data_IF_118649253094
#
_entry.id   IF_118649253094
#
_cell.length_a   1.000
_cell.length_b   1.000
_cell.length_c   1.000
_cell.angle_alpha   90.00
_cell.angle_beta   90.00
_cell.angle_gamma   90.00
#
_symmetry.space_group_name_H-M   'P 1'
#
loop_
_entity.id
_entity.type
_entity.pdbx_description
1 polymer ?
#
# COMPACT_ATOMS: atom_id res chain seq x y z
N UNK A 1 -39.98 29.43 34.59
CA UNK A 1 -40.29 29.62 33.38
C UNK A 1 -40.00 31.24 32.95
N UNK A 2 -38.84 31.29 32.59
CA UNK A 2 -38.14 32.23 31.75
C UNK A 2 -38.12 32.78 30.51
N UNK A 3 -38.51 33.32 28.99
CA UNK A 3 -38.57 33.60 28.40
C UNK A 3 -37.27 33.81 27.94
N UNK A 4 -36.82 32.68 27.11
CA UNK A 4 -35.51 32.99 26.50
C UNK A 4 -35.34 33.93 25.17
N UNK A 5 -34.89 35.33 25.81
CA UNK A 5 -35.11 36.51 24.79
C UNK A 5 -34.04 36.76 23.60
N UNK A 6 -34.09 35.60 22.66
CA UNK A 6 -33.59 35.67 21.54
C UNK A 6 -32.71 37.23 20.61
N UNK A 7 -31.58 37.84 21.36
CA UNK A 7 -31.13 38.44 20.66
C UNK A 7 -31.34 39.17 19.11
N UNK A 8 -31.73 40.02 18.60
CA UNK A 8 -31.56 40.27 17.28
C UNK A 8 -30.21 41.23 16.82
N UNK A 9 -29.66 40.22 15.98
CA UNK A 9 -28.34 40.53 15.63
C UNK A 9 -28.52 41.74 14.55
N UNK A 10 -27.59 42.98 14.25
CA UNK A 10 -27.49 44.25 13.48
C UNK A 10 -27.29 43.40 12.26
N UNK A 11 -27.81 43.88 11.26
CA UNK A 11 -27.50 43.71 10.17
C UNK A 11 -25.96 43.81 9.57
N UNK A 12 -25.13 42.89 8.91
CA UNK A 12 -23.87 43.16 8.45
C UNK A 12 -23.83 44.36 7.55
N UNK A 13 -22.49 45.68 7.82
CA UNK A 13 -22.31 46.34 6.74
C UNK A 13 -22.22 45.33 5.39
N UNK A 14 -22.90 46.53 4.20
CA UNK A 14 -22.47 45.99 2.75
C UNK A 14 -21.12 46.80 2.65
N UNK A 15 -20.21 46.09 2.90
CA UNK A 15 -18.57 46.17 2.24
C UNK A 15 -18.76 46.25 0.89
N UNK A 16 -19.19 47.23 0.17
CA UNK A 16 -18.62 47.57 -1.56
C UNK A 16 -17.17 47.51 -1.75
N UNK A 17 -16.77 46.37 -1.91
CA UNK A 17 -15.37 46.33 -2.54
C UNK A 17 -15.19 46.96 -4.43
N UNK A 18 -14.77 48.25 -3.89
CA UNK A 18 -13.98 48.75 -5.17
C UNK A 18 -13.10 47.99 -5.52
N UNK A 19 -13.39 47.36 -6.45
CA UNK A 19 -12.70 46.04 -7.45
C UNK A 19 -11.93 47.22 -8.45
N UNK A 20 -10.20 47.48 -7.91
CA UNK A 20 -9.77 48.00 -9.03
C UNK A 20 -9.39 47.27 -9.96
N UNK A 21 -9.93 47.91 -11.05
CA UNK A 21 -9.19 46.90 -12.36
C UNK A 21 -7.80 47.27 -13.20
N UNK A 22 -7.16 47.34 -12.68
CA UNK A 22 -5.69 47.52 -13.47
C UNK A 22 -4.57 46.96 -12.77
N UNK A 23 -4.08 45.43 -12.95
CA UNK A 23 -3.26 45.04 -12.33
C UNK A 23 -3.60 43.43 -12.95
N UNK A 24 -3.00 43.61 -14.37
CA UNK A 24 -2.63 42.28 -14.91
C UNK A 24 -1.11 42.12 -14.66
N UNK A 25 -0.99 40.95 -14.11
CA UNK A 25 0.43 40.80 -13.41
C UNK A 25 0.99 40.14 -15.03
N UNK A 26 2.06 40.14 -15.31
CA UNK A 26 2.79 39.29 -16.88
C UNK A 26 2.48 37.88 -16.44
N UNK A 27 2.24 37.58 -17.53
CA UNK A 27 1.85 36.43 -18.03
C UNK A 27 3.24 35.08 -17.44
N UNK A 28 2.73 34.69 -16.32
CA UNK A 28 4.29 33.52 -15.89
C UNK A 28 3.76 32.53 -16.13
N UNK A 29 4.68 31.92 -17.54
CA UNK A 29 5.14 30.37 -17.68
C UNK A 29 4.83 29.60 -16.56
N UNK A 30 3.30 29.09 -16.66
CA UNK A 30 3.15 28.20 -15.55
C UNK A 30 4.24 26.64 -15.89
N UNK A 31 4.95 26.54 -14.80
CA UNK A 31 5.73 25.34 -15.11
C UNK A 31 4.82 24.08 -15.08
N UNK A 32 5.70 23.72 -15.93
CA UNK A 32 5.10 22.04 -16.72
C UNK A 32 4.52 20.88 -15.69
N UNK A 33 3.72 21.01 -15.07
CA UNK A 33 3.53 20.18 -14.33
C UNK A 33 4.20 18.39 -14.76
N UNK A 34 5.26 18.34 -13.56
CA UNK A 34 5.88 17.29 -13.98
C UNK A 34 4.75 16.05 -13.74
N UNK A 35 4.77 15.08 -14.70
CA UNK A 35 4.02 14.21 -14.43
C UNK A 35 3.55 13.26 -12.95
N UNK A 36 2.67 13.42 -12.24
CA UNK A 36 2.61 12.82 -11.32
C UNK A 36 3.00 11.32 -10.61
N UNK A 37 4.02 10.60 -10.61
CA UNK A 37 3.88 9.56 -9.69
C UNK A 37 2.47 8.81 -9.41
N UNK A 38 2.25 7.98 -10.34
CA UNK A 38 1.02 7.27 -9.99
C UNK A 38 1.29 5.95 -9.09
N UNK A 39 0.58 5.30 -7.90
CA UNK A 39 0.53 4.32 -7.32
C UNK A 39 -0.05 3.17 -7.93
N UNK A 40 1.00 2.03 -8.50
CA UNK A 40 0.36 1.04 -8.77
C UNK A 40 -0.74 0.16 -7.99
N UNK A 41 -0.98 -1.17 -8.56
CA UNK A 41 -1.41 -2.16 -7.64
C UNK A 41 -0.85 -3.05 -7.76
N UNK A 42 -0.32 -3.32 -5.91
CA UNK A 42 0.63 -4.28 -5.73
C UNK A 42 0.32 -5.93 -6.16
N UNK A 43 -0.67 -6.29 -6.30
CA UNK A 43 -0.94 -7.69 -6.96
C UNK A 43 -0.72 -7.67 -8.63
N UNK A 44 -0.87 -6.66 -9.05
CA UNK A 44 -0.93 -6.83 -10.58
C UNK A 44 0.93 -6.50 -10.47
N UNK A 45 1.77 -5.58 -9.47
CA UNK A 45 2.70 -5.18 -9.88
C UNK A 45 3.78 -6.90 -9.84
N UNK A 46 3.34 -7.35 -8.45
CA UNK A 46 3.68 -9.31 -8.63
C UNK A 46 3.61 -9.50 -9.40
N UNK A 47 2.59 -9.85 -10.11
CA UNK A 47 2.07 -10.72 -11.28
C UNK A 47 2.83 -10.19 -12.42
N UNK A 48 2.93 -8.79 -12.75
CA UNK A 48 3.73 -8.39 -13.95
C UNK A 48 4.96 -8.82 -13.64
N UNK A 49 5.95 -8.50 -12.02
CA UNK A 49 7.50 -9.24 -12.03
C UNK A 49 7.79 -10.72 -11.94
N UNK A 50 6.76 -11.29 -11.87
CA UNK A 50 6.56 -13.24 -11.91
C UNK A 50 6.19 -13.70 -13.04
N UNK A 51 6.23 -12.70 -14.02
CA UNK A 51 5.68 -13.14 -15.72
C UNK A 51 4.36 -13.39 -15.56
N UNK A 52 3.52 -14.03 -14.73
CA UNK A 52 2.60 -14.13 -14.60
C UNK A 52 1.46 -13.65 -15.44
N UNK A 53 0.17 -14.53 -15.83
CA UNK A 53 -1.19 -13.56 -16.91
C UNK A 53 -1.45 -13.02 -15.27
N UNK A 54 -1.59 -11.83 -15.30
CA UNK A 54 -2.48 -10.90 -14.60
C UNK A 54 -3.99 -10.73 -14.99
N UNK A 55 -4.46 -11.40 -14.24
CA UNK A 55 -6.48 -10.57 -14.39
C UNK A 55 -6.39 -9.68 -13.46
N UNK A 56 -6.06 -8.79 -13.58
CA UNK A 56 -5.92 -6.87 -13.11
C UNK A 56 -5.39 -6.17 -13.96
N UNK A 57 -5.81 -5.24 -14.25
CA UNK A 57 -5.50 -4.60 -15.40
C UNK A 57 -4.52 -2.98 -14.63
N UNK A 58 -4.37 -3.55 -13.91
CA UNK A 58 -3.49 -2.38 -13.10
C UNK A 58 -4.41 -1.38 -12.17
N UNK A 59 -3.76 0.00 -11.60
CA UNK A 59 -4.50 1.13 -11.07
C UNK A 59 -3.51 2.45 -11.23
N UNK A 60 -4.33 3.08 -12.07
CA UNK A 60 -3.26 4.35 -12.12
C UNK A 60 -3.55 5.33 -11.37
N UNK A 61 -3.69 5.52 -10.31
CA UNK A 61 -4.14 6.11 -8.75
C UNK A 61 -3.02 7.02 -8.40
N UNK A 62 -3.60 8.48 -8.22
CA UNK A 62 -2.45 8.93 -7.77
C UNK A 62 -2.41 9.18 -6.13
N UNK A 63 -3.06 8.07 -5.25
CA UNK A 63 -2.99 8.43 -3.97
C UNK A 63 -3.50 6.93 -3.23
N UNK A 64 -3.05 6.42 -2.32
CA UNK A 64 -4.09 4.99 -1.50
C UNK A 64 -4.82 5.04 -1.37
N UNK A 65 -5.77 5.15 -1.32
CA UNK A 65 -7.05 5.53 -1.75
C UNK A 65 -7.61 5.24 -2.27
N UNK A 66 -7.07 5.05 -3.68
CA UNK A 66 -7.54 4.79 -5.25
C UNK A 66 -6.86 3.28 -5.24
N UNK A 67 -6.00 2.87 -4.26
CA UNK A 67 -5.04 1.39 -4.20
C UNK A 67 -5.73 0.40 -3.46
N UNK A 68 -6.12 1.10 -2.50
CA UNK A 68 -7.32 0.65 -1.75
C UNK A 68 -9.40 0.61 -1.77
N UNK A 69 -9.64 1.13 -2.66
CA UNK A 69 -10.94 1.57 -3.45
C UNK A 69 -10.54 -0.02 -4.88
N UNK A 70 -9.21 0.25 -5.42
CA UNK A 70 -9.56 -1.33 -6.23
C UNK A 70 -9.34 -2.20 -5.49
N UNK A 71 -8.62 -2.57 -4.71
CA UNK A 71 -8.78 -3.81 -4.40
C UNK A 71 -9.90 -4.57 -3.67
N UNK A 72 -10.72 -3.55 -2.92
CA UNK A 72 -12.05 -3.48 -2.40
C UNK A 72 -12.99 -3.85 -3.59
N UNK A 73 -12.36 -3.50 -5.32
CA UNK A 73 -13.61 -3.82 -6.30
C UNK A 73 -12.72 -5.16 -7.06
N UNK A 74 -13.47 -5.51 -7.86
CA UNK A 74 -12.76 -6.11 -8.85
C UNK A 74 -11.97 -5.97 -9.91
N UNK A 75 -10.70 -6.84 -9.71
CA UNK A 75 -10.84 -7.99 -9.63
C UNK A 75 -10.69 -9.09 -8.29
N UNK A 76 -10.00 -8.20 -7.41
CA UNK A 76 -9.40 -8.76 -6.04
C UNK A 76 -10.19 -9.01 -5.36
N UNK A 77 -11.48 -8.09 -4.76
CA UNK A 77 -12.48 -8.62 -3.94
C UNK A 77 -12.22 -8.59 -2.14
N UNK A 78 -10.71 -7.97 -2.72
CA UNK A 78 -10.18 -8.13 -0.87
C UNK A 78 -10.58 -7.02 0.35
N UNK A 79 -10.74 -7.49 1.54
CA UNK A 79 -11.20 -6.53 2.29
C UNK A 79 -10.07 -6.22 2.92
N UNK A 80 -10.41 -4.34 2.77
CA UNK A 80 -9.13 -3.57 3.44
C UNK A 80 -9.55 -2.87 4.08
N UNK A 81 -9.53 -1.70 5.03
CA UNK A 81 -9.79 -0.56 5.76
C UNK A 81 -8.70 -0.12 6.72
N UNK A 82 -8.73 1.13 6.19
CA UNK A 82 -7.98 1.93 6.76
C UNK A 82 -8.06 2.18 8.14
N UNK A 83 -7.34 2.07 9.26
CA UNK A 83 -7.56 2.90 10.77
C UNK A 83 -7.67 3.94 10.60
N UNK A 84 -8.72 4.82 11.03
CA UNK A 84 -8.27 6.36 11.43
C UNK A 84 -7.17 6.45 12.17
N UNK A 85 -7.19 6.00 13.55
CA UNK A 85 -6.40 6.06 14.65
C UNK A 85 -5.17 5.94 14.13
N UNK A 86 -4.55 4.75 14.04
CA UNK A 86 -3.28 4.78 13.76
C UNK A 86 -2.57 5.09 12.51
N UNK A 87 -3.85 4.98 11.72
CA UNK A 87 -3.64 5.47 9.78
C UNK A 87 -2.63 4.34 9.27
N UNK A 88 -2.91 2.83 9.46
CA UNK A 88 -2.45 1.66 9.04
C UNK A 88 -3.56 0.98 8.14
N UNK A 89 -3.27 -0.13 7.11
CA UNK A 89 -4.28 -0.49 6.20
C UNK A 89 -4.26 -1.88 6.96
N UNK A 90 -5.55 -2.44 7.31
CA UNK A 90 -6.23 -3.63 8.15
C UNK A 90 -6.94 -4.81 6.91
N UNK A 91 -6.16 -5.81 6.69
CA UNK A 91 -6.65 -6.29 5.45
C UNK A 91 -7.60 -7.56 6.27
N UNK A 92 -7.74 -7.89 7.28
CA UNK A 92 -8.29 -8.83 8.10
C UNK A 92 -9.81 -7.93 8.34
N UNK A 93 -11.15 -8.58 8.42
CA UNK A 93 -11.98 -7.70 8.84
C UNK A 93 -12.11 -7.97 10.46
N UNK A 94 -11.42 -9.27 10.97
CA UNK A 94 -11.87 -9.82 11.96
C UNK A 94 -11.46 -8.93 13.19
N UNK A 95 -9.94 -8.55 12.68
CA UNK A 95 -8.67 -7.43 13.16
C UNK A 95 -8.94 -6.10 13.08
N UNK A 96 -9.83 -6.11 12.28
CA UNK A 96 -10.08 -4.44 12.19
C UNK A 96 -11.34 -4.22 12.90
N UNK A 97 -12.42 -5.60 13.54
CA UNK A 97 -13.61 -4.97 13.99
C UNK A 97 -13.12 -5.12 15.76
N UNK A 98 -12.25 -6.12 15.79
CA UNK A 98 -11.54 -6.50 17.35
C UNK A 98 -10.52 -5.58 17.85
N UNK A 99 -9.86 -4.57 17.56
CA UNK A 99 -8.67 -4.00 17.69
C UNK A 99 -8.62 -2.60 16.67
N UNK A 100 -9.32 -2.65 16.15
CA UNK A 100 -9.38 -1.09 14.80
C UNK A 100 -11.44 -0.54 15.43
N UNK A 101 -11.71 0.01 14.37
CA UNK A 101 -12.91 -0.11 14.27
C UNK A 101 -13.34 1.39 15.38
N UNK A 102 -12.62 1.64 15.92
CA UNK A 102 -12.69 2.77 17.07
C UNK A 102 -12.27 2.64 18.41
N UNK A 103 -11.54 1.12 18.58
CA UNK A 103 -10.90 0.44 19.38
C UNK A 103 -9.10 0.33 19.69
N UNK A 104 -9.08 0.99 19.04
CA UNK A 104 -7.31 1.39 18.43
C UNK A 104 -6.90 2.49 19.52
N UNK A 105 -5.99 1.84 20.16
CA UNK A 105 -5.02 2.75 21.18
C UNK A 105 -3.81 3.35 20.17
N UNK A 106 -3.67 2.95 19.33
CA UNK A 106 -2.53 3.56 18.77
C UNK A 106 -2.40 4.53 17.87
N UNK A 107 -1.82 5.73 18.23
CA UNK A 107 -2.12 7.08 17.29
C UNK A 107 -0.91 7.29 16.69
N UNK A 108 -1.11 7.05 15.50
CA UNK A 108 -0.34 7.21 14.50
C UNK A 108 -0.28 8.61 13.63
N UNK A 109 0.64 9.17 13.16
CA UNK A 109 0.65 10.45 12.28
C UNK A 109 -0.22 10.27 11.14
N UNK A 110 -0.46 11.59 10.53
CA UNK A 110 -0.80 11.09 8.98
C UNK A 110 0.15 10.99 7.92
N UNK A 111 0.37 10.09 7.39
CA UNK A 111 1.47 9.97 6.40
C UNK A 111 1.18 10.83 5.32
N UNK A 112 2.49 11.74 4.33
CA UNK A 112 2.58 13.03 3.67
C UNK A 112 3.78 12.13 3.05
N UNK A 113 3.85 12.64 1.38
CA UNK A 113 4.68 12.50 0.74
C UNK A 113 5.47 10.79 0.54
N UNK A 114 6.60 10.90 1.05
CA UNK A 114 7.43 9.40 0.80
C UNK A 114 6.67 8.09 1.57
N UNK A 115 6.08 8.99 3.03
CA UNK A 115 5.45 7.95 3.94
C UNK A 115 4.49 7.02 2.94
N UNK A 116 3.56 7.65 1.90
CA UNK A 116 2.89 7.12 0.94
C UNK A 116 3.24 6.08 0.62
N UNK A 117 4.53 5.71 -0.30
CA UNK A 117 5.48 4.75 -0.63
C UNK A 117 5.56 3.32 0.82
N UNK A 118 6.12 3.93 2.08
CA UNK A 118 6.61 3.05 3.01
C UNK A 118 4.58 2.03 3.42
N UNK A 119 3.47 3.18 3.20
CA UNK A 119 2.55 2.36 2.96
C UNK A 119 2.22 1.34 2.41
N UNK A 120 2.09 1.66 1.21
CA UNK A 120 2.04 0.68 -0.03
C UNK A 120 3.29 -0.57 0.57
N UNK A 121 4.28 -0.59 0.71
CA UNK A 121 5.29 -1.60 1.12
C UNK A 121 5.05 -2.22 1.91
N UNK A 122 4.00 -1.58 3.15
CA UNK A 122 3.50 -2.79 4.19
C UNK A 122 2.36 -3.32 3.94
N UNK A 123 1.40 -2.41 2.86
CA UNK A 123 0.65 -3.28 2.04
C UNK A 123 0.71 -4.54 1.63
N UNK A 124 2.15 -3.98 0.36
CA UNK A 124 2.61 -5.38 -0.34
C UNK A 124 2.79 -6.35 0.46
N UNK A 125 3.57 -6.50 1.80
CA UNK A 125 4.14 -7.19 2.43
C UNK A 125 2.95 -8.31 3.28
N UNK A 126 1.89 -7.43 3.62
CA UNK A 126 0.40 -8.40 4.10
C UNK A 126 -0.39 -9.07 3.24
N UNK A 127 -0.52 -8.43 1.74
CA UNK A 127 -1.13 -8.84 0.84
C UNK A 127 -0.08 -10.02 0.17
N UNK A 128 1.04 -10.02 0.29
CA UNK A 128 1.65 -11.63 -0.10
C UNK A 128 2.62 -11.78 1.03
N UNK A 129 3.04 -12.15 2.07
CA UNK A 129 4.15 -12.46 2.91
C UNK A 129 5.14 -13.68 2.77
N UNK A 130 4.82 -14.17 1.48
CA UNK A 130 5.90 -15.52 0.92
C UNK A 130 6.41 -15.10 0.04
N UNK A 131 6.17 -13.74 -0.60
CA UNK A 131 7.19 -12.88 -1.55
C UNK A 131 8.87 -12.72 -1.28
N UNK A 132 9.65 -13.48 -2.34
CA UNK A 132 11.02 -12.84 -2.05
C UNK A 132 11.53 -11.79 -2.38
N UNK A 133 10.88 -10.83 -2.82
CA UNK A 133 10.87 -9.62 -3.59
C UNK A 133 10.05 -8.78 -3.22
N UNK A 134 10.30 -7.54 -3.66
CA UNK A 134 9.25 -6.44 -3.19
C UNK A 134 9.14 -5.57 -4.68
N UNK A 135 8.36 -5.68 -5.51
CA UNK A 135 7.94 -4.81 -6.29
C UNK A 135 7.87 -3.52 -6.29
N UNK A 136 8.23 -2.30 -7.35
CA UNK A 136 8.26 -1.55 -6.99
C UNK A 136 7.14 -0.79 -7.29
N UNK A 137 6.79 0.45 -6.44
CA UNK A 137 5.39 0.75 -5.85
C UNK A 137 4.47 1.73 -7.21
N UNK A 138 5.33 2.04 -7.93
CA UNK A 138 4.76 3.15 -9.59
C UNK A 138 4.58 2.41 -10.69
N UNK A 139 3.27 2.90 -11.20
CA UNK A 139 3.44 2.24 -12.59
C UNK A 139 4.44 2.90 -13.60
N UNK A 140 5.32 3.72 -13.83
CA UNK A 140 5.85 4.66 -14.62
C UNK A 140 7.65 3.99 -14.36
N UNK A 141 8.05 3.52 -13.55
CA UNK A 141 8.78 2.89 -12.98
C UNK A 141 9.45 1.82 -14.48
N UNK A 142 9.10 2.14 -15.79
CA UNK A 142 9.60 1.28 -17.12
C UNK A 142 10.71 2.10 -17.22
N UNK A 143 12.13 1.78 -15.97
CA UNK A 143 13.61 1.92 -16.35
C UNK A 143 13.95 1.22 -17.65
N UNK A 144 13.11 0.86 -18.50
CA UNK A 144 12.66 0.99 -20.08
C UNK A 144 12.58 2.26 -20.13
N UNK A 145 13.96 3.36 -19.72
CA UNK A 145 14.69 3.56 -20.78
C UNK A 145 15.84 2.68 -21.07
N UNK A 146 14.84 1.95 -22.65
CA UNK A 146 16.23 1.59 -23.39
C UNK A 146 16.93 3.23 -23.34
N UNK A 147 18.05 3.00 -22.13
CA UNK A 147 19.17 3.43 -22.62
C UNK A 147 19.53 3.00 -24.28
N UNK A 148 19.19 3.72 -24.94
CA UNK A 148 19.24 3.79 -26.17
C UNK A 148 21.14 4.31 -26.05
N UNK A 149 21.41 3.11 -25.63
CA UNK A 149 22.62 2.66 -26.60
C UNK A 149 22.52 2.57 -27.95
N UNK A 150 22.04 3.47 -28.06
CA UNK A 150 23.12 4.18 -29.57
C UNK A 150 24.33 4.01 -29.06
N UNK A 151 25.15 2.33 -28.91
CA UNK A 151 26.41 2.61 -29.28
C UNK A 151 27.03 3.09 -30.47
N UNK A 152 27.01 3.99 -29.87
CA UNK A 152 28.38 5.17 -30.99
C UNK A 152 29.03 3.29 -31.90
N UNK A 153 28.82 3.07 -33.24
CA UNK A 153 29.74 2.10 -33.68
C UNK A 153 31.06 2.37 -33.39
N UNK A 154 31.52 1.55 -32.55
CA UNK A 154 33.25 1.16 -32.20
C UNK A 154 33.92 1.49 -33.56
N UNK A 155 34.35 2.39 -33.63
CA UNK A 155 35.63 2.33 -34.59
C UNK A 155 36.68 1.87 -34.14
N UNK A 156 36.75 0.63 -34.12
CA UNK A 156 38.04 -0.44 -33.86
C UNK A 156 39.61 0.29 -33.91
N UNK A 157 39.99 0.01 -32.81
CA UNK A 157 41.83 0.14 -32.39
C UNK A 157 41.89 0.13 -31.08
N UNK A 158 42.22 -1.05 -30.32
CA UNK A 158 43.79 -2.39 -30.86
C UNK A 158 43.82 -2.77 -29.86
N UNK A 159 44.65 -3.98 -29.07
CA UNK A 159 44.94 -5.10 -28.94
C UNK A 159 45.85 -4.92 -27.68
N UNK A 160 45.75 -5.84 -26.56
CA UNK A 160 46.71 -6.52 -25.78
C UNK A 160 47.11 -6.03 -24.75
N UNK A 161 46.81 -5.76 -23.49
CA UNK A 161 48.06 -6.17 -22.19
C UNK A 161 47.64 -7.51 -21.31
N UNK A 162 47.95 -8.26 -21.90
CA UNK A 162 47.72 -9.39 -20.68
C UNK A 162 48.66 -8.85 -19.18
N UNK A 163 48.06 -8.77 -18.10
CA UNK A 163 48.15 -9.07 -16.69
C UNK A 163 47.62 -10.41 -15.34
N UNK A 164 48.19 -10.76 -14.97
CA UNK A 164 47.65 -11.71 -14.86
C UNK A 164 48.04 -11.23 -13.22
N UNK A 165 47.99 -11.40 -12.04
CA UNK A 165 47.77 -11.19 -10.70
C UNK A 165 46.65 -11.29 -9.58
N UNK A 166 46.30 -12.64 -9.42
CA UNK A 166 46.38 -13.13 -8.12
C UNK A 166 46.48 -12.46 -6.57
N UNK A 167 45.09 -13.05 -6.46
CA UNK A 167 44.89 -13.64 -5.21
C UNK A 167 44.59 -12.71 -3.87
N UNK A 168 43.84 -12.40 -3.11
CA UNK A 168 43.63 -12.37 -1.29
C UNK A 168 42.22 -12.46 -1.08
N UNK A 169 41.52 -13.54 -0.67
CA UNK A 169 40.88 -13.58 0.10
C UNK A 169 40.60 -12.48 1.39
N UNK A 170 39.61 -11.77 1.51
CA UNK A 170 39.35 -10.85 2.95
C UNK A 170 37.66 -11.18 3.03
N UNK A 171 38.07 -12.69 3.82
CA UNK A 171 36.88 -12.72 4.59
C UNK A 171 36.96 -12.15 6.47
N UNK A 172 36.47 -10.94 6.16
CA UNK A 172 35.77 -10.38 7.74
C UNK A 172 34.66 -9.49 7.77
N UNK A 173 34.06 -10.95 7.70
CA UNK A 173 32.07 -10.36 8.41
C UNK A 173 32.06 -10.43 9.76
N UNK A 174 32.37 -9.45 10.66
CA UNK A 174 32.53 -9.30 11.69
C UNK A 174 30.46 -9.78 11.99
N UNK A 175 29.47 -9.71 11.41
CA UNK A 175 28.21 -9.83 11.37
C UNK A 175 27.74 -11.28 11.35
N UNK A 176 28.33 -12.13 12.11
CA UNK A 176 27.25 -13.56 12.12
C UNK A 176 26.90 -13.74 13.11
N UNK A 177 25.67 -13.23 13.09
CA UNK A 177 24.40 -13.77 14.26
C UNK A 177 24.90 -15.48 14.80
N UNK A 178 24.94 -15.17 16.07
CA UNK A 178 25.29 -16.36 16.84
C UNK A 178 24.23 -17.72 16.81
N UNK A 179 24.39 -18.68 15.72
CA UNK A 179 23.35 -19.77 15.71
C UNK A 179 23.19 -20.44 16.98
N UNK A 180 21.70 -19.64 17.21
CA UNK A 180 21.05 -19.79 18.97
C UNK A 180 19.98 -20.95 18.71
N UNK A 181 20.25 -21.94 19.40
CA UNK A 181 19.41 -23.03 19.56
C UNK A 181 18.45 -23.49 18.54
N UNK A 182 18.24 -24.40 18.57
CA UNK A 182 17.36 -25.21 17.53
C UNK A 182 16.36 -25.95 18.69
N UNK A 183 15.36 -24.68 19.57
CA UNK A 183 14.70 -25.21 20.41
C UNK A 183 13.84 -26.89 19.35
N UNK A 184 14.26 -27.80 19.99
CA UNK A 184 13.06 -28.85 19.14
C UNK A 184 11.76 -28.70 19.87
N UNK A 185 10.71 -27.72 18.76
CA UNK A 185 9.19 -27.93 19.15
C UNK A 185 8.74 -29.61 18.77
N UNK A 186 8.84 -30.30 19.77
CA UNK A 186 8.52 -31.34 20.51
C UNK A 186 6.57 -31.05 20.18
N UNK A 187 5.99 -30.74 18.80
CA UNK A 187 4.76 -30.64 18.21
C UNK A 187 4.06 -31.95 19.05
N UNK A 188 3.83 -32.28 20.62
CA UNK A 188 3.02 -33.46 20.82
C UNK A 188 2.12 -33.22 19.66
N UNK A 189 1.65 -34.26 18.72
CA UNK A 189 0.47 -34.59 17.81
C UNK A 189 -1.00 -34.47 18.48
N UNK A 190 -2.10 -33.74 18.30
CA UNK A 190 -3.18 -34.06 19.47
C UNK A 190 -3.79 -35.21 19.21
N UNK A 191 -3.73 -35.83 19.68
CA UNK A 191 -4.95 -36.88 19.30
C UNK A 191 -6.20 -36.93 18.69
N UNK A 192 -6.79 -37.28 17.59
CA UNK A 192 -8.11 -36.84 17.25
C UNK A 192 -9.14 -38.00 17.85
N UNK A 193 -8.93 -37.56 19.29
CA UNK A 193 -10.10 -38.07 20.51
C UNK A 193 -11.48 -37.84 19.51
N UNK A 194 -11.96 -38.80 19.01
CA UNK A 194 -13.53 -39.03 18.63
C UNK A 194 -14.31 -38.90 19.53
N UNK A 195 -14.81 -37.46 19.24
CA UNK A 195 -16.21 -37.13 19.46
C UNK A 195 -17.48 -37.60 18.52
N UNK A 196 -17.51 -38.98 18.71
CA UNK A 196 -18.82 -39.47 18.46
C UNK A 196 -19.61 -38.61 19.54
N UNK A 197 -20.61 -37.96 19.62
CA UNK A 197 -21.58 -37.89 20.17
C UNK A 197 -22.72 -37.37 19.88
N UNK A 198 -23.46 -37.43 19.10
CA UNK A 198 -25.53 -37.12 19.32
C UNK A 198 -26.09 -36.23 18.32
N UNK A 199 -26.67 -37.05 17.25
CA UNK A 199 -28.14 -37.15 17.23
C UNK A 199 -28.73 -36.17 18.11
N UNK A 200 -29.37 -35.54 17.45
CA UNK A 200 -31.26 -35.06 17.86
C UNK A 200 -31.43 -34.13 16.55
N UNK A 201 -32.32 -34.64 16.49
CA UNK A 201 -33.21 -33.86 15.20
C UNK A 201 -34.40 -32.62 16.08
N UNK A 202 -34.23 -31.80 15.22
CA UNK A 202 -34.97 -30.60 15.54
C UNK A 202 -36.27 -30.53 14.65
N UNK A 203 -37.09 -31.18 14.27
CA UNK A 203 -38.31 -30.78 13.73
C UNK A 203 -39.29 -29.48 13.94
N UNK A 204 -38.95 -28.59 13.28
CA UNK A 204 -39.67 -26.96 13.18
C UNK A 204 -40.86 -27.00 12.58
N UNK A 205 -42.00 -27.83 13.28
CA UNK A 205 -43.16 -27.58 13.07
C UNK A 205 -43.89 -26.39 11.55
N UNK A 206 -43.84 -26.56 10.65
CA UNK A 206 -44.58 -25.09 9.80
C UNK A 206 -45.87 -24.89 10.82
N UNK A 207 -46.16 -24.09 11.38
CA UNK A 207 -47.32 -23.09 11.79
C UNK A 207 -47.76 -22.71 10.50
N UNK A 208 -48.97 -23.02 9.75
CA UNK A 208 -49.54 -21.85 8.73
C UNK A 208 -50.16 -20.78 9.76
N UNK A 209 -50.49 -19.85 8.90
CA UNK A 209 -51.21 -18.78 9.60
C UNK A 209 -52.40 -18.22 8.06
N UNK A 210 -53.52 -18.26 7.92
CA UNK A 210 -54.94 -17.71 7.63
C UNK A 210 -54.54 -16.74 6.97
#
# INVERSE_FOLDING_TARGET
MEPNRLAKLPPAPSISLQRSENCQPPARKRPRRSKSKTFACPIFQYDKAMRWDSLCGGVGGGSMSDVRRHLERSPHKIYIRLCKTCNEDIIDQSEYNNLHGGKCRTVGGQRRGGQAEEQWNRLFKKLKPTASFQPSPYNNDDSGGESDSRVAPSRSSTPETQSLFITASNSNDPWRPSEGSAIAWDAEEPQPEAMESTRRGSEFSSVGRN
#
